data_IF_927390400478
#
_entry.id   IF_927390400478
#
_cell.length_a   1.000
_cell.length_b   1.000
_cell.length_c   1.000
_cell.angle_alpha   90.00
_cell.angle_beta   90.00
_cell.angle_gamma   90.00
#
_symmetry.space_group_name_H-M   'P 1'
#
loop_
_entity.id
_entity.type
_entity.pdbx_description
1 polymer ?
#
# COMPACT_ATOMS: atom_id res chain seq x y z
N UNK A 1 -38.53 48.57 24.62
CA UNK A 1 -37.44 48.31 23.47
C UNK A 1 -36.27 47.33 24.20
N UNK A 2 -36.39 46.19 24.03
CA UNK A 2 -36.01 44.88 24.26
C UNK A 2 -35.29 44.65 22.92
N UNK A 3 -33.92 44.88 22.64
CA UNK A 3 -32.68 44.23 21.59
C UNK A 3 -32.11 43.02 21.83
N UNK A 4 -32.59 42.10 21.11
CA UNK A 4 -32.73 40.55 21.19
C UNK A 4 -31.33 40.42 20.12
N UNK A 5 -30.17 40.28 20.70
CA UNK A 5 -29.02 39.88 19.89
C UNK A 5 -28.85 38.35 19.56
N UNK A 6 -28.67 38.01 18.08
CA UNK A 6 -28.80 36.57 17.96
C UNK A 6 -27.27 36.75 17.74
N UNK A 7 -26.55 35.17 18.92
CA UNK A 7 -25.33 35.34 18.28
C UNK A 7 -25.02 34.01 17.07
N UNK A 8 -24.54 34.35 16.17
CA UNK A 8 -24.85 32.77 15.11
C UNK A 8 -23.38 31.95 15.32
N UNK A 9 -23.47 31.56 15.94
CA UNK A 9 -22.79 30.48 16.39
C UNK A 9 -21.80 29.81 14.89
N UNK A 10 -20.87 30.01 14.47
CA UNK A 10 -20.32 29.79 13.29
C UNK A 10 -19.08 28.62 13.66
N UNK A 11 -19.72 27.46 13.22
CA UNK A 11 -19.10 26.06 13.48
C UNK A 11 -18.64 25.43 12.30
N UNK A 12 -16.98 25.77 12.16
CA UNK A 12 -15.97 25.51 11.48
C UNK A 12 -15.57 23.95 11.25
N UNK A 13 -16.42 23.13 10.63
CA UNK A 13 -15.92 21.89 10.31
C UNK A 13 -14.45 21.69 9.66
N UNK A 14 -13.75 21.75 10.29
CA UNK A 14 -12.63 21.31 10.32
C UNK A 14 -12.53 19.81 9.38
N UNK A 15 -12.70 19.99 7.91
CA UNK A 15 -12.62 18.27 7.44
C UNK A 15 -11.18 18.43 7.07
N UNK A 16 -10.46 17.24 7.65
CA UNK A 16 -9.61 16.93 7.11
C UNK A 16 -9.68 16.66 6.23
N UNK A 17 -9.06 17.20 4.85
CA UNK A 17 -8.75 16.62 3.33
C UNK A 17 -7.46 15.77 3.15
N UNK A 18 -8.18 14.49 4.18
CA UNK A 18 -7.38 13.34 3.38
C UNK A 18 -7.89 12.91 1.78
N UNK A 19 -7.30 13.71 1.01
CA UNK A 19 -7.84 13.57 -0.27
C UNK A 19 -7.90 12.24 -0.59
N UNK A 20 -8.77 11.26 -0.99
CA UNK A 20 -9.03 10.07 -1.29
C UNK A 20 -8.53 9.34 -2.80
N UNK A 21 -7.85 8.59 -3.14
CA UNK A 21 -7.28 8.13 -4.14
C UNK A 21 -8.35 8.24 -5.38
N UNK A 22 -8.20 8.85 -6.54
CA UNK A 22 -8.98 8.50 -7.80
C UNK A 22 -8.37 6.93 -7.79
N UNK A 23 -9.84 6.81 -8.95
CA UNK A 23 -9.51 5.33 -9.47
C UNK A 23 -8.08 5.00 -10.33
N UNK A 24 -7.72 3.52 -9.97
CA UNK A 24 -6.26 3.29 -10.35
C UNK A 24 -4.94 4.13 -9.76
N UNK A 25 -5.24 4.60 -8.47
CA UNK A 25 -4.13 4.94 -8.06
C UNK A 25 -3.83 4.65 -6.73
N UNK A 26 -2.68 4.84 -6.18
CA UNK A 26 -2.38 4.38 -4.50
C UNK A 26 -1.99 5.61 -4.18
N UNK A 27 -2.33 6.06 -3.20
CA UNK A 27 -2.14 7.00 -2.13
C UNK A 27 -1.45 6.72 -0.33
N UNK A 28 -0.22 7.09 -0.10
CA UNK A 28 0.35 6.67 1.00
C UNK A 28 0.88 8.27 1.33
N UNK A 29 1.22 7.71 2.72
CA UNK A 29 1.94 8.74 4.25
C UNK A 29 2.72 8.19 4.67
N UNK A 30 4.17 9.00 5.04
CA UNK A 30 5.05 7.95 5.93
C UNK A 30 5.56 9.12 6.70
N UNK A 31 5.35 8.76 8.32
CA UNK A 31 6.23 9.56 8.97
C UNK A 31 7.57 9.16 9.05
N UNK A 32 8.18 10.06 8.72
CA UNK A 32 10.18 10.20 8.96
C UNK A 32 10.49 11.38 9.65
N UNK A 33 11.92 11.76 9.68
CA UNK A 33 12.01 13.28 9.94
C UNK A 33 11.42 13.87 9.48
N UNK A 34 11.27 13.94 7.61
CA UNK A 34 9.83 14.97 7.18
C UNK A 34 8.91 14.02 6.99
N UNK A 35 8.05 14.38 6.77
CA UNK A 35 6.24 13.84 6.63
C UNK A 35 6.68 13.96 4.94
N UNK A 36 6.43 13.15 4.57
CA UNK A 36 6.01 12.61 3.05
C UNK A 36 4.95 11.67 2.70
N UNK A 37 4.42 11.94 2.03
CA UNK A 37 3.48 11.99 0.52
C UNK A 37 3.57 11.49 -0.13
N UNK A 38 3.24 10.11 -1.08
CA UNK A 38 3.32 9.84 -2.14
C UNK A 38 2.12 9.12 -2.93
N UNK A 39 1.34 9.66 -4.34
CA UNK A 39 0.67 9.61 -4.84
C UNK A 39 0.81 9.55 -6.41
N UNK A 40 0.33 7.78 -7.24
CA UNK A 40 0.66 7.78 -8.25
C UNK A 40 -0.41 6.58 -8.64
N UNK A 41 -0.54 6.57 -10.00
CA UNK A 41 -1.07 5.46 -10.42
C UNK A 41 -0.74 4.05 -9.82
N UNK A 42 -1.54 2.86 -9.54
CA UNK A 42 -1.39 1.65 -9.30
C UNK A 42 -1.60 0.33 -10.36
N UNK A 43 -0.86 -0.81 -10.35
CA UNK A 43 -0.94 -2.20 -11.20
C UNK A 43 -1.27 -2.93 -10.26
N UNK A 44 -1.89 -4.11 -10.66
CA UNK A 44 -2.74 -4.72 -9.68
C UNK A 44 -2.71 -6.45 -10.80
N UNK A 45 -1.13 -7.12 -10.75
CA UNK A 45 -0.97 -7.95 -10.96
C UNK A 45 -2.24 -9.86 -10.59
N UNK A 46 -2.64 -10.18 -10.87
CA UNK A 46 -3.07 -11.69 -10.30
C UNK A 46 -2.43 -13.05 -11.13
N UNK A 47 -1.42 -13.43 -10.10
CA UNK A 47 -0.53 -14.39 -10.55
C UNK A 47 -1.09 -15.69 -10.27
N UNK A 48 -1.39 -16.32 -10.89
CA UNK A 48 -2.67 -17.95 -11.00
C UNK A 48 -1.93 -18.83 -10.47
N UNK A 49 -0.45 -18.79 -10.91
CA UNK A 49 0.37 -20.02 -10.41
C UNK A 49 0.50 -19.91 -8.89
N UNK A 50 0.76 -18.87 -8.32
CA UNK A 50 1.32 -18.94 -6.87
C UNK A 50 0.31 -18.25 -5.73
N UNK A 51 -0.99 -18.13 -6.40
CA UNK A 51 -1.89 -17.26 -5.76
C UNK A 51 -2.28 -15.91 -5.25
N UNK A 52 -1.34 -15.28 -5.42
CA UNK A 52 -0.25 -14.31 -5.31
C UNK A 52 -1.15 -13.17 -6.40
N UNK A 53 -1.58 -11.88 -5.30
CA UNK A 53 -1.96 -10.60 -6.16
C UNK A 53 -0.55 -9.69 -5.74
N UNK A 54 0.10 -9.22 -6.41
CA UNK A 54 0.76 -8.21 -6.50
C UNK A 54 0.64 -6.94 -6.82
N UNK A 55 0.48 -5.65 -6.06
CA UNK A 55 0.00 -4.37 -6.10
C UNK A 55 1.21 -3.30 -6.23
N UNK A 56 1.66 -2.67 -7.07
CA UNK A 56 2.95 -1.89 -7.52
C UNK A 56 2.75 -0.65 -7.85
N UNK A 57 3.11 0.58 -7.21
CA UNK A 57 2.72 1.67 -7.49
C UNK A 57 3.99 2.52 -7.39
N UNK A 58 4.86 3.24 -8.73
CA UNK A 58 6.08 3.87 -8.89
C UNK A 58 5.83 5.10 -9.22
N UNK A 59 6.67 6.06 -8.87
CA UNK A 59 7.00 7.40 -9.48
C UNK A 59 8.58 7.57 -9.39
N UNK A 60 8.40 8.58 -10.04
CA UNK A 60 10.19 8.61 -10.09
C UNK A 60 10.84 7.63 -9.35
N UNK A 61 11.84 7.66 -8.79
CA UNK A 61 12.79 6.83 -7.77
C UNK A 61 11.93 6.20 -7.10
N UNK A 62 10.72 6.43 -6.02
CA UNK A 62 9.86 5.88 -5.28
C UNK A 62 8.82 5.13 -6.09
N UNK A 63 9.00 3.88 -5.19
CA UNK A 63 7.99 2.65 -5.54
C UNK A 63 7.49 1.96 -4.10
N UNK A 64 6.13 1.65 -3.94
CA UNK A 64 5.89 0.73 -2.94
C UNK A 64 4.91 -0.53 -4.00
N UNK A 65 5.21 -1.40 -3.04
CA UNK A 65 5.21 -3.19 -3.38
C UNK A 65 4.32 -3.31 -2.72
N UNK A 66 3.49 -3.97 -2.75
CA UNK A 66 2.58 -5.24 -1.52
C UNK A 66 2.30 -6.58 -2.85
N UNK A 67 2.32 -7.73 -1.89
CA UNK A 67 2.59 -8.71 -2.65
C UNK A 67 1.27 -9.65 -1.88
N UNK A 68 -0.12 -9.84 -1.85
CA UNK A 68 -1.07 -10.40 -1.04
C UNK A 68 -1.22 -11.64 -1.12
N UNK A 69 -1.27 -12.75 -0.79
CA UNK A 69 -1.31 -14.02 -0.82
C UNK A 69 -2.85 -14.52 0.05
N UNK A 70 -3.82 -14.96 -0.65
CA UNK A 70 -5.28 -15.50 -0.24
C UNK A 70 -4.87 -16.50 0.23
N UNK A 71 -5.79 -17.06 1.43
CA UNK A 71 -5.68 -18.91 1.40
C UNK A 71 -6.55 -19.65 -0.03
N UNK A 72 -7.19 -19.20 -0.55
CA UNK A 72 -7.95 -19.79 -1.74
C UNK A 72 -8.78 -19.25 -2.64
N UNK A 73 -9.31 -17.75 -2.59
CA UNK A 73 -9.36 -17.00 -3.62
C UNK A 73 -9.05 -15.35 -2.98
N UNK A 74 -9.22 -14.58 -4.02
CA UNK A 74 -8.81 -12.64 -3.48
C UNK A 74 -9.92 -12.39 -3.41
N UNK A 75 -10.44 -12.20 -2.11
CA UNK A 75 -11.62 -11.69 -1.48
C UNK A 75 -11.21 -10.60 -0.36
N UNK A 76 -12.26 -10.05 -0.21
CA UNK A 76 -12.39 -8.52 1.06
C UNK A 76 -11.41 -9.05 2.16
N UNK A 77 -10.93 -8.67 2.76
CA UNK A 77 -10.23 -9.11 4.55
C UNK A 77 -8.92 -8.78 4.55
N UNK A 78 -8.86 -8.75 6.13
CA UNK A 78 -7.64 -8.05 6.56
C UNK A 78 -6.37 -9.62 6.10
N UNK A 79 -5.36 -8.86 5.37
CA UNK A 79 -4.01 -9.85 5.03
C UNK A 79 -2.85 -9.55 6.25
N UNK A 80 -2.40 -9.91 7.52
CA UNK A 80 -1.11 -9.54 7.86
C UNK A 80 0.34 -9.38 7.23
N UNK A 81 0.67 -8.43 7.76
CA UNK A 81 2.30 -8.51 6.91
C UNK A 81 3.31 -9.29 7.54
N UNK A 82 4.01 -9.66 6.91
CA UNK A 82 5.05 -10.79 7.35
C UNK A 82 6.29 -9.95 6.58
N UNK A 83 7.64 -9.77 6.90
CA UNK A 83 9.00 -10.26 6.60
C UNK A 83 8.68 -11.09 5.40
N UNK A 84 9.55 -10.89 4.00
CA UNK A 84 9.34 -10.91 3.01
C UNK A 84 10.30 -12.88 2.95
N UNK A 85 11.36 -13.14 3.73
CA UNK A 85 12.14 -13.84 3.96
C UNK A 85 12.15 -14.06 5.75
N UNK A 86 12.14 -15.48 6.52
CA UNK A 86 11.44 -16.25 5.18
C UNK A 86 9.89 -16.62 5.44
N UNK A 87 9.80 -17.25 3.95
CA UNK A 87 7.94 -17.01 3.83
C UNK A 87 7.92 -18.88 4.43
N UNK A 88 6.79 -18.46 5.53
CA UNK A 88 6.49 -19.16 6.32
C UNK A 88 5.31 -20.26 5.78
N UNK A 89 4.81 -19.76 4.85
CA UNK A 89 3.50 -20.68 4.07
C UNK A 89 2.45 -20.35 4.63
N UNK A 90 2.16 -19.54 5.47
CA UNK A 90 1.12 -19.68 5.94
C UNK A 90 -0.09 -18.59 5.26
N UNK A 91 -0.75 -18.79 4.92
CA UNK A 91 -2.16 -18.09 4.08
C UNK A 91 -3.40 -17.66 5.25
N UNK A 92 -4.35 -16.19 5.59
CA UNK A 92 -3.61 -15.24 4.41
C UNK A 92 -2.48 -14.37 5.23
N UNK A 93 -2.31 -14.20 4.15
CA UNK A 93 -0.94 -12.85 4.47
C UNK A 93 -0.46 -11.96 3.31
N UNK A 94 0.10 -10.69 3.67
CA UNK A 94 0.80 -10.08 2.90
C UNK A 94 2.20 -9.92 3.26
N UNK A 95 3.32 -9.55 2.43
CA UNK A 95 4.36 -8.95 2.46
C UNK A 95 4.36 -7.23 1.63
N UNK A 96 5.55 -6.52 2.24
CA UNK A 96 5.45 -5.34 1.54
C UNK A 96 7.00 -5.30 1.25
N UNK A 97 7.09 -4.07 0.14
CA UNK A 97 8.43 -3.59 -0.07
C UNK A 97 8.29 -1.58 -0.05
N UNK A 98 9.09 -1.10 0.05
CA UNK A 98 9.34 0.67 -0.42
C UNK A 98 10.65 0.73 -0.57
N UNK A 99 10.62 1.65 -1.95
CA UNK A 99 11.82 2.35 -1.84
C UNK A 99 11.70 3.81 -2.14
N UNK A 100 12.90 4.34 -2.14
CA UNK A 100 12.60 5.86 -2.26
C UNK A 100 14.55 6.70 -2.79
N UNK A 101 14.59 7.42 -3.71
CA UNK A 101 16.18 8.37 -3.27
C UNK A 101 15.68 9.26 -2.25
N UNK A 102 16.83 9.29 -1.04
CA UNK A 102 16.89 10.73 -0.57
C UNK A 102 18.20 11.10 -0.70
N UNK A 103 18.27 12.46 -1.06
CA UNK A 103 18.99 13.16 -1.69
C UNK A 103 20.24 12.27 -2.46
N UNK A 104 20.70 11.50 -2.36
CA UNK A 104 21.70 10.94 -3.07
C UNK A 104 22.16 9.14 -2.69
N UNK A 105 21.28 9.04 -2.28
CA UNK A 105 20.99 7.61 -1.85
C UNK A 105 19.88 6.50 -1.96
N UNK A 106 19.70 6.05 -2.48
CA UNK A 106 18.51 4.68 -2.54
C UNK A 106 18.40 4.13 -1.23
N UNK A 107 17.72 4.30 -0.56
CA UNK A 107 16.66 3.83 0.87
C UNK A 107 15.75 2.70 0.29
N UNK A 108 16.16 1.44 0.63
CA UNK A 108 14.68 0.43 0.26
C UNK A 108 14.58 0.11 2.15
N UNK A 109 12.98 -0.57 2.07
CA UNK A 109 12.52 -0.85 3.22
C UNK A 109 11.68 -2.40 3.16
N UNK A 110 11.70 -3.16 3.72
CA UNK A 110 10.61 -4.57 3.72
C UNK A 110 9.91 -4.10 5.32
N UNK A 111 8.52 -4.86 4.93
CA UNK A 111 7.76 -4.67 5.38
C UNK A 111 7.79 -5.55 6.99
N UNK A 112 7.55 -4.93 8.20
CA UNK A 112 8.50 -5.80 9.05
C UNK A 112 6.85 -6.70 9.71
N UNK A 113 5.72 -5.81 9.69
CA UNK A 113 4.19 -6.23 10.24
C UNK A 113 3.33 -5.11 9.78
N UNK A 114 2.13 -4.88 9.88
CA UNK A 114 1.15 -4.44 9.89
C UNK A 114 0.18 -5.51 9.15
N UNK A 115 -0.49 -4.31 8.23
CA UNK A 115 -2.18 -5.27 7.55
C UNK A 115 -2.23 -4.64 6.21
N UNK A 116 -2.84 -5.20 5.20
CA UNK A 116 -3.28 -4.93 4.53
C UNK A 116 -4.71 -5.19 4.53
N UNK A 117 -5.76 -4.48 3.87
CA UNK A 117 -7.12 -4.35 3.97
C UNK A 117 -7.52 -4.39 3.04
N UNK A 118 -7.78 -5.72 2.21
CA UNK A 118 -8.80 -5.68 0.80
C UNK A 118 -10.13 -4.73 1.07
N UNK A 119 -10.66 -4.38 -0.01
CA UNK A 119 -12.27 -3.93 0.40
C UNK A 119 -13.12 -4.54 -1.13
N UNK A 120 -14.25 -5.66 -1.24
CA UNK A 120 -14.75 -5.58 -2.48
C UNK A 120 -14.74 -4.24 -3.05
N UNK A 121 -14.91 -4.41 -3.79
CA UNK A 121 -15.33 -3.39 -5.12
C UNK A 121 -15.84 -3.77 -6.44
N UNK A 122 -15.60 -3.08 -7.58
CA UNK A 122 -16.29 -3.39 -8.91
C UNK A 122 -15.31 -5.09 -9.19
N UNK A 123 -16.16 -5.47 -10.13
CA UNK A 123 -15.35 -6.68 -10.74
C UNK A 123 -14.08 -6.56 -11.74
N UNK A 124 -12.82 -7.22 -11.35
CA UNK A 124 -11.71 -7.04 -11.84
C UNK A 124 -10.77 -5.59 -11.66
N UNK A 125 -11.20 -5.02 -10.42
CA UNK A 125 -10.64 -4.45 -9.62
C UNK A 125 -10.07 -4.61 -8.00
N UNK A 126 -9.09 -4.21 -7.42
CA UNK A 126 -9.20 -3.94 -6.11
C UNK A 126 -9.15 -2.83 -5.67
N UNK A 127 -9.32 -2.69 -4.66
CA UNK A 127 -9.35 -1.46 -3.17
C UNK A 127 -9.27 -1.77 -1.97
N UNK A 128 -8.43 -1.26 -1.06
CA UNK A 128 -8.54 -1.16 0.01
C UNK A 128 -7.28 -0.35 0.94
N UNK A 129 -6.50 -0.78 2.01
CA UNK A 129 -6.01 0.29 3.07
C UNK A 129 -4.76 -0.43 3.25
N UNK A 130 -3.64 0.29 3.60
CA UNK A 130 -2.88 -0.34 3.94
C UNK A 130 -2.25 0.30 5.30
N UNK A 131 -1.68 -0.41 6.39
CA UNK A 131 -0.84 -0.04 7.53
C UNK A 131 0.15 -0.71 8.29
N UNK A 132 1.42 -0.50 7.54
CA UNK A 132 2.49 -0.97 7.41
C UNK A 132 3.41 -0.41 8.34
N UNK A 133 3.99 -1.38 8.86
CA UNK A 133 5.63 -1.09 10.02
C UNK A 133 6.97 -1.24 8.60
N UNK A 134 7.85 -0.88 8.25
CA UNK A 134 8.74 -0.83 7.57
C UNK A 134 10.09 -1.11 8.47
N UNK A 135 10.80 -1.46 7.96
CA UNK A 135 12.02 -1.79 8.57
C UNK A 135 13.02 -1.58 7.40
N UNK A 136 14.34 -0.58 7.27
CA UNK A 136 15.45 -1.01 6.35
C UNK A 136 15.74 -1.83 6.44
N UNK A 137 16.49 -1.81 4.89
CA UNK A 137 17.31 -2.91 4.51
C UNK A 137 18.81 -2.67 4.63
N UNK A 138 19.02 -3.52 5.69
CA UNK A 138 20.74 -3.26 6.07
C UNK A 138 20.61 -2.34 7.13
N UNK A 139 19.56 -2.04 7.84
CA UNK A 139 19.92 -0.95 8.94
C UNK A 139 18.64 -1.47 10.04
N UNK A 140 18.44 -0.37 11.09
CA UNK A 140 17.42 -0.76 12.35
C UNK A 140 16.72 0.19 11.77
N UNK A 141 16.12 1.27 11.29
CA UNK A 141 15.78 2.36 11.16
C UNK A 141 14.71 2.06 10.68
N UNK A 142 13.16 2.19 11.44
CA UNK A 142 11.42 1.88 11.28
C UNK A 142 10.97 3.13 10.88
N UNK A 143 9.76 2.44 10.05
CA UNK A 143 9.19 3.83 9.18
C UNK A 143 7.44 3.56 9.03
N UNK A 144 6.40 3.74 10.00
CA UNK A 144 4.95 3.14 9.76
C UNK A 144 4.91 4.37 8.45
N UNK A 145 4.24 3.68 7.35
CA UNK A 145 3.46 4.07 6.39
C UNK A 145 1.89 3.53 6.75
N UNK A 146 0.99 4.50 6.29
CA UNK A 146 -0.31 4.26 6.09
C UNK A 146 -0.86 5.14 4.60
N UNK A 147 -2.03 4.07 3.87
CA UNK A 147 -2.17 4.23 2.72
C UNK A 147 -3.73 3.87 2.51
N UNK A 148 -4.07 4.13 1.07
CA UNK A 148 -5.10 3.38 0.47
C UNK A 148 -4.93 3.70 -1.30
N UNK A 149 -5.44 2.62 -1.67
CA UNK A 149 -5.66 2.12 -3.07
C UNK A 149 -7.49 2.03 -3.77
N UNK A 150 -7.50 2.40 -4.59
CA UNK A 150 -8.82 2.28 -5.20
C UNK A 150 -9.09 2.33 -6.65
N UNK A 151 -10.04 0.91 -6.85
CA UNK A 151 -10.10 0.92 -7.93
C UNK A 151 -9.16 0.56 -8.74
N UNK A 152 -8.22 -0.41 -8.82
CA UNK A 152 -6.94 -0.31 -9.58
C UNK A 152 -7.22 -2.08 -9.88
N UNK A 153 -7.08 -1.39 -11.78
CA UNK A 153 -7.55 -2.45 -12.19
C UNK A 153 -6.45 -4.13 -12.19
N UNK A 154 -6.89 -5.34 -12.10
CA UNK A 154 -6.43 -6.46 -11.99
C UNK A 154 -6.28 -7.15 -13.01
N UNK A 155 -4.73 -7.23 -13.50
CA UNK A 155 -4.60 -8.32 -14.91
C UNK A 155 -4.05 -9.21 -14.06
N UNK A 156 -4.68 -10.64 -15.44
CA UNK A 156 -4.29 -11.91 -14.84
C UNK A 156 -3.42 -12.09 -15.64
N UNK A 157 -2.34 -12.64 -15.08
CA UNK A 157 -1.03 -13.33 -15.51
C UNK A 157 -0.84 -15.04 -14.90
N UNK A 158 -0.72 -15.63 -16.45
CA UNK A 158 -0.56 -16.97 -16.40
C UNK A 158 1.19 -17.30 -15.77
N UNK A 159 2.37 -16.15 -15.85
CA UNK A 159 3.47 -16.43 -15.50
C UNK A 159 3.70 -16.14 -13.90
N UNK A 160 4.90 -16.82 -13.54
CA UNK A 160 5.60 -16.84 -12.31
C UNK A 160 5.15 -15.32 -11.17
N UNK A 161 4.90 -14.59 -10.48
CA UNK A 161 5.15 -13.41 -10.31
C UNK A 161 6.29 -13.55 -9.39
N UNK A 162 7.24 -12.61 -9.09
CA UNK A 162 8.43 -12.41 -8.43
C UNK A 162 9.83 -13.29 -8.84
N UNK A 163 9.67 -13.61 -9.95
CA UNK A 163 10.39 -14.33 -10.60
C UNK A 163 11.76 -13.28 -11.76
N UNK A 164 10.59 -12.12 -11.90
CA UNK A 164 11.09 -10.94 -12.86
C UNK A 164 12.04 -10.61 -12.55
N UNK A 165 13.40 -10.45 -11.69
CA UNK A 165 14.35 -9.88 -11.25
C UNK A 165 15.26 -10.99 -10.61
N UNK A 166 15.67 -12.42 -10.50
CA UNK A 166 16.89 -13.00 -10.89
C UNK A 166 17.18 -12.52 -12.03
N UNK A 167 18.64 -12.01 -11.34
CA UNK A 167 19.56 -12.21 -12.35
C UNK A 167 20.65 -13.43 -11.90
N UNK A 168 20.55 -14.09 -13.34
CA UNK A 168 21.54 -15.57 -13.72
C UNK A 168 20.84 -16.69 -13.72
N UNK A 169 19.66 -16.83 -14.31
CA UNK A 169 18.45 -18.33 -15.23
C UNK A 169 19.16 -18.12 -16.28
N UNK A 170 19.96 -18.41 -16.93
CA UNK A 170 20.40 -18.59 -17.90
C UNK A 170 21.43 -19.77 -18.21
#
# INVERSE_FOLDING_TARGET
MRSSLLFTLLVCIACGSGTEPSTGELAASWRDSLNASFRTSATARWCRRDSLLELLAVRNDTAVGVAIMPRDSLTGGEYPVFPAAPFNGLRPQATAAARWLDQVELKGFEGASGKVILTDGAPGTVSGTLDLLFRRTGGQDTLRMTGRFAGVPVESANAECGRANRPGAG
#
